data_IF_511989526486
#
_entry.id   IF_511989526486
#
_cell.length_a   1.000
_cell.length_b   1.000
_cell.length_c   1.000
_cell.angle_alpha   90.00
_cell.angle_beta   90.00
_cell.angle_gamma   90.00
#
_symmetry.space_group_name_H-M   'P 1'
#
loop_
_entity.id
_entity.type
_entity.pdbx_description
1 polymer ?
#
# COMPACT_ATOMS: atom_id res chain seq x y z
N UNK A 1 11.29 -7.75 -28.30
CA UNK A 1 11.71 -7.62 -26.49
C UNK A 1 12.67 -9.02 -26.21
N UNK A 2 12.28 -10.32 -26.42
CA UNK A 2 12.68 -11.65 -26.19
C UNK A 2 14.29 -11.48 -26.09
N UNK A 3 15.01 -10.91 -27.39
CA UNK A 3 16.68 -10.96 -27.29
C UNK A 3 17.27 -10.27 -26.65
N UNK A 4 16.41 -9.22 -26.45
CA UNK A 4 17.37 -8.05 -25.52
C UNK A 4 17.32 -8.66 -23.71
N UNK A 5 16.07 -8.87 -23.65
CA UNK A 5 16.04 -9.47 -22.26
C UNK A 5 16.60 -10.80 -21.93
N UNK A 6 16.95 -12.01 -22.92
CA UNK A 6 18.08 -13.12 -23.00
C UNK A 6 19.20 -12.59 -22.64
N UNK A 7 19.92 -11.09 -23.80
CA UNK A 7 21.03 -10.47 -23.60
C UNK A 7 21.68 -10.15 -22.15
N UNK A 8 20.52 -9.55 -21.30
CA UNK A 8 20.59 -8.52 -19.70
C UNK A 8 20.56 -10.22 -18.96
N UNK A 9 20.13 -10.98 -19.44
CA UNK A 9 19.89 -12.58 -18.24
C UNK A 9 20.88 -12.82 -18.16
N UNK A 10 21.97 -12.88 -19.46
CA UNK A 10 23.24 -13.44 -19.70
C UNK A 10 24.09 -12.71 -18.94
N UNK A 11 24.34 -11.87 -18.95
CA UNK A 11 25.31 -10.67 -18.23
C UNK A 11 25.13 -10.48 -16.80
N UNK A 12 23.89 -10.66 -16.50
CA UNK A 12 23.39 -10.47 -15.03
C UNK A 12 24.22 -11.88 -14.22
N UNK A 13 23.59 -13.24 -15.10
CA UNK A 13 24.60 -14.26 -14.64
C UNK A 13 26.01 -14.36 -14.50
N UNK A 14 26.77 -13.93 -15.42
CA UNK A 14 28.24 -13.68 -15.51
C UNK A 14 28.41 -12.65 -14.43
N UNK A 15 27.61 -11.36 -13.97
CA UNK A 15 27.77 -10.93 -12.77
C UNK A 15 28.05 -11.67 -11.65
N UNK A 16 26.80 -12.33 -11.39
CA UNK A 16 26.72 -13.06 -10.35
C UNK A 16 27.81 -14.20 -9.98
N UNK A 17 28.49 -14.91 -11.16
CA UNK A 17 29.22 -15.84 -10.79
C UNK A 17 30.57 -15.44 -10.38
N UNK A 18 30.81 -14.28 -11.13
CA UNK A 18 32.46 -13.43 -10.38
C UNK A 18 32.16 -12.14 -9.16
N UNK A 19 30.87 -12.17 -8.52
CA UNK A 19 30.94 -11.32 -7.58
C UNK A 19 31.36 -12.07 -6.19
N UNK A 20 32.38 -11.21 -5.53
CA UNK A 20 32.63 -11.81 -4.20
C UNK A 20 30.84 -11.67 -3.03
N UNK A 21 30.42 -10.20 -3.54
CA UNK A 21 29.39 -9.82 -2.39
C UNK A 21 28.10 -10.87 -3.02
N UNK A 22 27.89 -11.19 -1.61
CA UNK A 22 26.31 -11.97 -1.53
C UNK A 22 25.49 -11.20 -2.11
N UNK A 23 25.12 -10.09 -1.95
CA UNK A 23 23.92 -9.32 -2.09
C UNK A 23 23.64 -8.90 -3.31
N UNK A 24 24.84 -8.98 -4.37
CA UNK A 24 25.20 -8.27 -5.61
C UNK A 24 24.42 -9.51 -6.76
N UNK A 25 25.27 -11.19 -6.13
CA UNK A 25 24.57 -12.26 -6.61
C UNK A 25 23.64 -12.68 -6.68
N UNK A 26 23.10 -12.29 -5.00
CA UNK A 26 21.73 -12.41 -4.90
C UNK A 26 20.48 -11.91 -6.11
N UNK A 27 20.66 -10.65 -5.95
CA UNK A 27 19.83 -9.18 -6.85
C UNK A 27 20.22 -9.89 -8.27
N UNK A 28 21.27 -10.23 -8.93
CA UNK A 28 21.83 -10.61 -10.26
C UNK A 28 20.52 -11.54 -10.39
N UNK A 29 21.04 -12.95 -9.78
CA UNK A 29 20.57 -14.44 -9.90
C UNK A 29 19.07 -13.85 -9.80
N UNK A 30 18.84 -13.28 -8.93
CA UNK A 30 17.14 -13.54 -8.91
C UNK A 30 16.52 -12.12 -10.46
N UNK A 31 17.08 -11.47 -10.65
CA UNK A 31 16.75 -10.65 -11.90
C UNK A 31 16.79 -11.51 -13.01
N UNK A 32 17.85 -12.33 -13.34
CA UNK A 32 18.09 -13.03 -14.35
C UNK A 32 16.92 -14.17 -14.85
N UNK A 33 16.40 -14.72 -13.48
CA UNK A 33 15.75 -15.52 -13.47
C UNK A 33 14.19 -15.28 -13.41
N UNK A 34 14.11 -14.12 -13.22
CA UNK A 34 12.51 -13.21 -13.77
C UNK A 34 12.48 -12.95 -15.13
N UNK A 35 13.86 -12.08 -15.90
CA UNK A 35 13.74 -12.22 -17.51
C UNK A 35 13.88 -13.43 -18.28
N UNK A 36 14.11 -14.60 -17.44
CA UNK A 36 13.61 -15.64 -18.46
C UNK A 36 12.16 -16.36 -17.89
N UNK A 37 11.63 -15.79 -16.98
CA UNK A 37 10.34 -16.56 -16.85
C UNK A 37 10.12 -16.96 -15.66
N UNK A 38 11.72 -17.64 -15.04
CA UNK A 38 11.21 -18.67 -14.24
C UNK A 38 11.26 -18.16 -12.74
N UNK A 39 10.95 -17.19 -12.76
CA UNK A 39 10.48 -16.63 -11.41
C UNK A 39 9.52 -15.23 -11.79
N UNK A 40 8.13 -15.46 -10.91
CA UNK A 40 7.61 -14.16 -11.18
C UNK A 40 7.75 -13.18 -9.80
N UNK A 41 8.22 -11.90 -9.98
CA UNK A 41 8.37 -11.39 -8.48
C UNK A 41 7.24 -10.29 -8.52
N UNK A 42 6.03 -10.17 -9.47
CA UNK A 42 5.18 -9.23 -9.53
C UNK A 42 4.27 -8.84 -8.02
N UNK A 43 4.62 -9.83 -6.86
CA UNK A 43 3.71 -9.72 -5.84
C UNK A 43 4.30 -8.97 -4.85
N UNK A 44 6.00 -9.04 -5.19
CA UNK A 44 6.30 -8.34 -4.10
C UNK A 44 6.96 -6.56 -4.50
N UNK A 45 6.59 -6.17 -5.65
CA UNK A 45 6.48 -5.21 -6.01
C UNK A 45 5.17 -3.86 -6.27
N UNK A 46 4.31 -4.77 -5.74
CA UNK A 46 3.23 -4.21 -4.94
C UNK A 46 3.23 -3.93 -3.39
N UNK A 47 2.82 -2.20 -3.51
CA UNK A 47 2.87 -1.96 -2.22
C UNK A 47 1.47 -2.82 -0.76
N UNK A 48 1.94 -3.56 -0.37
CA UNK A 48 1.31 -4.45 0.73
C UNK A 48 1.42 -4.27 1.94
N UNK A 49 0.10 -3.51 2.85
CA UNK A 49 0.85 -3.32 4.31
C UNK A 49 0.36 -4.63 5.29
N UNK A 50 1.13 -5.39 5.34
CA UNK A 50 0.65 -6.85 6.28
C UNK A 50 -0.34 -6.31 7.54
N UNK A 51 -1.02 -6.74 7.07
CA UNK A 51 -2.58 -6.57 8.94
C UNK A 51 -1.24 -6.38 10.15
N UNK A 52 -0.63 -7.42 10.55
CA UNK A 52 0.38 -7.47 11.80
C UNK A 52 0.99 -5.67 11.55
N UNK A 53 1.52 -5.80 10.64
CA UNK A 53 2.79 -4.36 10.45
C UNK A 53 1.16 -2.88 10.63
N UNK A 54 0.18 -3.01 10.21
CA UNK A 54 -0.84 -1.99 10.66
C UNK A 54 -0.99 -1.91 12.37
N UNK A 55 -1.37 -3.47 12.49
CA UNK A 55 -1.66 -3.49 13.82
C UNK A 55 -0.48 -3.05 15.28
N UNK A 56 0.63 -3.45 14.60
CA UNK A 56 1.73 -2.62 15.57
C UNK A 56 2.45 -1.60 15.29
N UNK A 57 1.84 -0.57 14.90
CA UNK A 57 2.30 0.54 14.71
C UNK A 57 1.17 1.77 14.67
N UNK A 58 1.27 3.09 15.12
CA UNK A 58 0.35 3.99 15.32
C UNK A 58 -0.29 4.50 13.95
N UNK A 59 -1.68 4.43 13.65
CA UNK A 59 -2.21 4.37 12.37
C UNK A 59 -2.17 5.46 11.66
N UNK A 60 -1.51 6.83 12.23
CA UNK A 60 -0.61 7.71 11.77
C UNK A 60 0.20 7.43 10.99
N UNK A 61 1.04 6.32 10.79
CA UNK A 61 2.19 5.65 10.31
C UNK A 61 1.64 4.94 8.86
N UNK A 62 0.65 4.44 9.34
CA UNK A 62 0.51 4.08 7.21
C UNK A 62 -0.51 4.50 7.03
N UNK A 63 -1.66 5.79 7.70
CA UNK A 63 -2.28 6.73 6.48
C UNK A 63 -1.05 7.44 6.20
N UNK A 64 0.16 8.02 6.59
CA UNK A 64 0.52 8.87 5.97
C UNK A 64 1.87 8.25 4.93
N UNK A 65 1.75 6.75 4.69
CA UNK A 65 2.27 5.75 4.05
C UNK A 65 1.54 6.26 2.65
N UNK A 66 0.20 6.40 2.66
CA UNK A 66 -0.70 6.71 1.29
C UNK A 66 -0.20 7.71 0.59
N UNK A 67 0.43 8.29 1.06
CA UNK A 67 0.59 9.69 0.29
C UNK A 67 1.84 8.83 -0.97
N UNK A 68 2.66 8.08 -1.09
CA UNK A 68 3.82 7.27 -1.76
C UNK A 68 2.98 6.26 -2.82
N UNK A 69 1.75 6.17 -2.62
CA UNK A 69 0.87 5.52 -3.65
C UNK A 69 -0.50 6.32 -3.93
N UNK A 70 -0.44 7.63 -3.87
CA UNK A 70 -1.43 8.45 -5.06
C UNK A 70 -0.84 8.78 -6.26
N UNK A 71 -1.60 8.50 -6.94
CA UNK A 71 -1.46 8.27 -8.79
C UNK A 71 -1.56 10.03 -9.25
N UNK A 72 -0.51 10.81 -9.26
CA UNK A 72 -0.87 12.06 -9.34
C UNK A 72 -1.53 12.30 -10.98
N UNK A 73 -1.61 11.71 -11.74
CA UNK A 73 -2.62 11.66 -12.87
C UNK A 73 -4.09 11.98 -12.74
N UNK A 74 -4.99 11.00 -11.64
CA UNK A 74 -5.61 11.37 -10.99
C UNK A 74 -5.94 11.77 -9.93
N UNK A 75 -4.93 13.10 -9.58
CA UNK A 75 -4.98 14.01 -8.71
C UNK A 75 -5.09 15.07 -9.25
N UNK A 76 -5.04 15.07 -10.48
CA UNK A 76 -6.01 16.89 -11.16
C UNK A 76 -6.71 17.82 -10.90
N UNK A 77 -6.66 18.57 -10.41
CA UNK A 77 -7.60 19.35 -9.63
C UNK A 77 -8.21 18.95 -8.52
N UNK A 78 -7.64 18.39 -7.65
CA UNK A 78 -8.35 17.70 -6.72
C UNK A 78 -7.19 18.91 -5.19
N UNK A 79 -8.09 19.31 -4.20
CA UNK A 79 -7.46 20.32 -3.08
C UNK A 79 -8.32 19.84 -1.79
N UNK A 80 -8.38 18.94 -1.33
CA UNK A 80 -9.34 18.35 -0.47
C UNK A 80 -8.17 17.19 0.91
N UNK A 81 -8.52 17.82 2.50
CA UNK A 81 -8.17 16.92 3.05
C UNK A 81 -9.31 15.75 3.37
N UNK A 82 -8.09 15.00 3.95
CA UNK A 82 -9.44 13.58 4.56
C UNK A 82 -9.16 13.46 6.13
N UNK A 83 -9.76 13.07 7.16
CA UNK A 83 -9.41 12.53 8.22
C UNK A 83 -9.88 11.52 8.79
N UNK A 84 -8.87 10.56 9.22
CA UNK A 84 -9.43 9.13 9.91
C UNK A 84 -9.14 9.05 10.86
N UNK A 85 -10.28 8.87 12.26
CA UNK A 85 -10.77 8.75 13.56
C UNK A 85 -10.46 7.30 13.87
N UNK A 86 -9.90 6.92 14.77
CA UNK A 86 -9.92 6.01 15.19
C UNK A 86 -10.37 5.52 16.39
N UNK A 87 -11.16 4.69 16.97
CA UNK A 87 -11.97 3.71 17.62
C UNK A 87 -11.26 4.09 18.93
N UNK A 88 -9.68 4.33 19.03
CA UNK A 88 -8.75 4.34 20.08
C UNK A 88 -8.49 5.51 20.79
N UNK A 89 -9.25 6.52 19.59
CA UNK A 89 -8.75 8.08 19.65
C UNK A 89 -8.16 8.83 19.28
N UNK A 90 -7.19 8.14 18.52
CA UNK A 90 -5.99 8.42 17.17
C UNK A 90 -6.95 9.38 16.60
N UNK A 91 -6.22 10.32 15.89
CA UNK A 91 -6.86 11.19 14.11
C UNK A 91 -5.64 11.40 13.74
N UNK A 92 -5.71 11.44 12.57
CA UNK A 92 -5.02 11.66 11.52
C UNK A 92 -5.35 12.27 10.01
N UNK A 93 -4.75 12.46 9.41
CA UNK A 93 -5.18 12.97 7.85
C UNK A 93 -4.41 13.49 6.92
N UNK A 94 -5.13 13.31 5.45
CA UNK A 94 -4.43 13.38 4.50
C UNK A 94 -4.52 14.74 3.47
N UNK A 95 -3.99 15.48 3.48
CA UNK A 95 -4.68 16.99 2.65
C UNK A 95 -3.61 16.14 0.91
N UNK A 96 -4.84 16.44 0.00
CA UNK A 96 -4.15 16.08 -1.47
C UNK A 96 -3.87 17.33 -1.86
N UNK A 97 -3.41 18.23 -2.50
CA UNK A 97 -3.04 19.24 -3.21
C UNK A 97 -1.87 19.33 -4.36
N UNK A 98 -2.30 20.15 -5.61
CA UNK A 98 -1.16 20.11 -6.54
C UNK A 98 -0.71 18.81 -6.57
N UNK A 99 -1.22 17.70 -7.00
CA UNK A 99 -0.97 16.07 -7.00
C UNK A 99 -0.02 15.83 -6.04
N UNK A 100 -0.19 15.76 -5.05
CA UNK A 100 0.54 15.11 -3.73
C UNK A 100 -0.36 15.64 -2.78
N UNK A 101 0.12 14.47 -2.26
CA UNK A 101 -0.45 14.18 -1.07
C UNK A 101 0.42 14.49 0.28
N UNK A 102 0.02 15.21 1.53
CA UNK A 102 0.63 15.49 2.42
C UNK A 102 0.20 15.20 3.77
N UNK A 103 0.91 14.80 4.56
CA UNK A 103 0.79 13.94 6.01
C UNK A 103 -0.13 15.63 6.74
N UNK A 104 -0.62 15.07 7.58
CA UNK A 104 -1.67 16.27 8.30
C UNK A 104 -2.64 15.40 9.25
N UNK A 105 -2.97 16.40 10.33
CA UNK A 105 -3.73 15.66 11.63
C UNK A 105 -5.59 15.97 11.83
N UNK A 106 -5.14 16.00 10.48
CA UNK A 106 -6.69 15.99 10.04
C UNK A 106 -7.87 16.99 10.54
N UNK A 107 -7.52 17.94 11.27
CA UNK A 107 -8.04 18.43 12.07
C UNK A 107 -9.42 19.64 11.45
N UNK A 108 -8.66 20.49 10.04
CA UNK A 108 -9.38 21.29 9.78
C UNK A 108 -10.09 20.59 7.98
N UNK A 109 -10.33 19.12 7.91
CA UNK A 109 -10.57 18.06 7.03
C UNK A 109 -12.31 18.38 7.36
N UNK A 110 -12.74 18.88 6.06
CA UNK A 110 -14.31 18.88 5.60
C UNK A 110 -14.82 17.67 6.02
N UNK A 111 -14.35 16.45 5.80
CA UNK A 111 -14.69 14.81 5.55
C UNK A 111 -13.88 14.44 6.87
N UNK A 112 -13.97 13.07 7.31
CA UNK A 112 -13.79 12.00 8.59
C UNK A 112 -14.44 10.56 8.31
N UNK A 113 -13.18 10.04 8.14
CA UNK A 113 -13.69 8.00 8.18
C UNK A 113 -13.42 8.13 9.20
N UNK A 114 -14.52 7.21 9.91
CA UNK A 114 -14.61 6.61 11.61
C UNK A 114 -14.52 5.11 11.58
N UNK A 115 -13.49 4.42 11.96
CA UNK A 115 -13.31 2.95 11.93
C UNK A 115 -12.32 2.32 13.31
N UNK A 116 -12.05 0.78 13.04
CA UNK A 116 -11.57 0.08 14.12
C UNK A 116 -10.19 0.18 13.15
N UNK A 117 -8.86 0.37 14.55
CA UNK A 117 -8.16 -0.44 13.67
C UNK A 117 -7.93 -1.25 12.91
N UNK A 118 -8.29 -2.53 13.13
CA UNK A 118 -8.65 -3.77 12.58
C UNK A 118 -9.48 -3.44 11.40
N UNK A 119 -10.33 -2.78 11.20
CA UNK A 119 -11.33 -2.59 10.00
C UNK A 119 -9.96 -2.11 9.17
N UNK A 120 -9.35 -1.14 9.58
CA UNK A 120 -8.26 -0.40 8.87
C UNK A 120 -7.01 -1.51 8.27
N UNK A 121 -6.52 -2.10 9.21
CA UNK A 121 -5.92 -3.21 8.83
C UNK A 121 -6.21 -4.40 7.62
N UNK A 122 -7.41 -4.89 7.95
CA UNK A 122 -8.14 -5.48 6.87
C UNK A 122 -8.26 -4.55 5.79
N UNK A 123 -9.07 -3.48 5.67
CA UNK A 123 -8.28 -2.73 4.45
C UNK A 123 -7.32 -2.67 3.43
N UNK A 124 -6.61 -2.74 4.42
CA UNK A 124 -4.92 -2.23 3.54
C UNK A 124 -4.36 -3.79 3.50
N UNK A 125 -4.79 -4.92 4.10
CA UNK A 125 -4.29 -6.19 3.97
C UNK A 125 -4.90 -6.41 2.34
N UNK A 126 -6.25 -6.00 1.89
CA UNK A 126 -6.64 -6.39 0.92
C UNK A 126 -7.71 -8.10 1.57
N UNK A 127 -8.13 -7.69 2.66
CA UNK A 127 -8.81 -8.79 3.35
C UNK A 127 -10.63 -8.43 3.09
N UNK A 128 -10.33 -6.95 3.26
CA UNK A 128 -12.11 -5.98 2.98
C UNK A 128 -11.88 -5.19 2.18
N UNK A 129 -13.08 -5.11 1.08
CA UNK A 129 -13.20 -3.85 0.43
C UNK A 129 -13.72 -2.73 0.66
N UNK A 130 -13.60 -1.19 0.71
CA UNK A 130 -13.87 -0.64 1.07
C UNK A 130 -15.54 -0.21 1.13
N UNK A 131 -16.08 -0.67 -0.60
CA UNK A 131 -17.42 -1.06 -0.39
C UNK A 131 -17.74 -1.92 0.36
N UNK A 132 -17.06 -2.83 0.67
CA UNK A 132 -18.03 -3.67 1.63
C UNK A 132 -18.00 -3.57 3.09
N UNK A 133 -17.00 -3.16 3.39
CA UNK A 133 -17.00 -2.11 5.14
C UNK A 133 -17.74 -0.93 4.68
N UNK A 134 -18.34 -0.28 4.25
CA UNK A 134 -19.32 0.67 3.86
C UNK A 134 -20.86 -0.11 3.98
N UNK A 135 -21.21 -1.34 2.88
CA UNK A 135 -22.61 -1.62 3.06
C UNK A 135 -22.54 -2.99 4.18
N UNK A 136 -21.96 -2.81 4.86
CA UNK A 136 -21.94 -3.67 5.84
C UNK A 136 -22.29 -2.66 7.21
N UNK A 137 -21.83 -1.69 7.32
CA UNK A 137 -22.39 -0.53 8.67
C UNK A 137 -23.83 0.20 8.19
N UNK A 138 -23.73 -0.37 6.54
CA UNK A 138 -25.59 0.47 6.44
C UNK A 138 -26.64 -0.84 6.60
N UNK A 139 -26.27 -1.91 6.70
CA UNK A 139 -27.57 -3.18 6.85
C UNK A 139 -27.97 -2.24 8.47
N UNK A 140 -29.29 -2.16 8.53
CA UNK A 140 -29.89 -2.15 10.13
C UNK A 140 -29.63 -3.55 10.33
N UNK A 141 -28.78 -2.71 12.79
CA UNK A 141 -29.30 -3.93 12.67
C UNK A 141 -30.73 -4.17 13.30
N UNK A 142 -31.40 -5.38 12.63
CA UNK A 142 -32.06 -5.69 12.59
C UNK A 142 -32.32 -6.49 14.42
N UNK A 143 -32.39 -5.98 15.14
CA UNK A 143 -32.14 -6.39 16.58
C UNK A 143 -33.94 -6.97 16.67
N UNK A 144 -33.91 -8.46 17.05
CA UNK A 144 -34.81 -9.25 17.08
C UNK A 144 -35.07 -9.09 18.63
N UNK A 145 -36.16 -7.71 19.61
CA UNK A 145 -36.54 -8.47 20.64
C UNK A 145 -37.55 -9.66 20.54
N UNK A 146 -36.58 -10.39 21.59
CA UNK A 146 -37.29 -11.55 21.98
C UNK A 146 -38.71 -10.91 23.70
#
# INVERSE_FOLDING_TARGET
MERASRLLANSLRKVAQTTTAANIRNWCLTHALELEGSLNLERHRRHRFSRSVVMSNPASSTVHALRVLLNPDLAEGFCQELRWEFENGESTGLLIRNQVAIPTDGKDAPLAIRLSIETWADLLSGTLTLSDSLLSKLRPQITAKK
#
